data_IF_888846033945
#
_entry.id   IF_888846033945
#
_cell.length_a   1.000
_cell.length_b   1.000
_cell.length_c   1.000
_cell.angle_alpha   90.00
_cell.angle_beta   90.00
_cell.angle_gamma   90.00
#
_symmetry.space_group_name_H-M   'P 1'
#
loop_
_entity.id
_entity.type
_entity.pdbx_description
1 polymer ?
#
# COMPACT_ATOMS: atom_id res chain seq x y z
N UNK A 1 82.95 55.47 6.31
CA UNK A 1 82.25 55.63 4.83
C UNK A 1 80.55 54.93 5.41
N UNK A 2 79.61 55.98 5.31
CA UNK A 2 78.31 56.22 5.19
C UNK A 2 77.94 55.09 5.38
N UNK A 3 76.38 54.94 6.51
CA UNK A 3 75.10 55.54 7.14
C UNK A 3 74.52 54.86 8.31
N UNK A 4 74.24 55.36 9.56
CA UNK A 4 72.67 55.64 9.53
C UNK A 4 71.99 54.55 9.70
N UNK A 5 71.67 53.66 10.83
CA UNK A 5 70.17 53.81 11.81
C UNK A 5 68.87 54.20 11.57
N UNK A 6 68.25 53.78 12.37
CA UNK A 6 66.23 53.79 12.67
C UNK A 6 65.57 52.40 12.47
N UNK A 7 64.57 52.23 12.51
CA UNK A 7 64.54 52.53 14.26
C UNK A 7 63.42 51.56 14.45
N UNK A 8 63.27 51.48 16.04
CA UNK A 8 61.53 50.83 16.37
C UNK A 8 60.91 49.91 16.98
N UNK A 9 60.90 49.44 17.71
CA UNK A 9 60.04 48.11 18.02
C UNK A 9 58.44 48.81 18.46
N UNK A 10 57.58 47.93 18.50
CA UNK A 10 56.46 47.64 19.50
C UNK A 10 56.02 45.95 19.53
N UNK A 11 56.12 46.33 20.49
CA UNK A 11 55.38 45.85 21.57
C UNK A 11 53.89 44.86 21.54
N UNK A 12 53.72 44.07 20.45
CA UNK A 12 52.00 43.35 20.26
C UNK A 12 52.19 42.14 20.95
N UNK A 13 50.93 42.38 21.94
CA UNK A 13 50.38 41.22 22.66
C UNK A 13 49.98 40.15 22.37
N UNK A 14 50.49 38.87 22.68
CA UNK A 14 50.09 37.86 22.37
C UNK A 14 48.58 37.21 22.62
N UNK A 15 47.81 37.47 21.57
CA UNK A 15 46.45 36.77 21.64
C UNK A 15 46.36 35.28 21.15
N UNK A 16 46.66 34.31 22.48
CA UNK A 16 46.18 33.29 22.04
C UNK A 16 44.39 32.73 21.57
N UNK A 17 44.06 32.32 20.48
CA UNK A 17 42.98 32.49 19.64
C UNK A 17 42.49 31.09 20.48
N UNK A 18 41.39 30.98 20.79
CA UNK A 18 40.66 29.95 21.91
C UNK A 18 40.47 28.83 20.10
N UNK A 19 40.89 27.34 20.23
CA UNK A 19 40.40 26.39 18.94
C UNK A 19 39.20 26.21 19.60
N UNK A 20 38.05 27.05 19.20
CA UNK A 20 36.24 26.17 19.25
C UNK A 20 36.64 24.99 18.77
N UNK A 21 36.64 23.77 19.49
CA UNK A 21 36.14 22.59 19.23
C UNK A 21 34.94 22.83 18.33
N UNK A 22 34.39 22.67 17.63
CA UNK A 22 33.07 22.49 16.78
C UNK A 22 33.10 20.95 17.03
N UNK A 23 32.21 20.98 18.30
CA UNK A 23 31.64 19.88 18.58
C UNK A 23 30.49 19.30 17.33
N UNK A 24 30.95 18.59 16.26
CA UNK A 24 29.71 17.83 15.93
C UNK A 24 28.63 17.40 16.28
N UNK A 25 27.61 17.80 16.79
CA UNK A 25 26.55 17.51 17.72
C UNK A 25 26.14 16.65 16.44
N UNK A 26 26.08 15.50 16.30
CA UNK A 26 25.20 14.52 15.39
C UNK A 26 24.15 14.51 15.42
N UNK A 27 23.68 15.30 15.13
CA UNK A 27 21.60 15.19 15.68
C UNK A 27 21.54 13.88 14.90
N UNK A 28 20.87 12.88 15.56
CA UNK A 28 20.57 11.62 14.52
C UNK A 28 19.43 12.74 13.99
N UNK A 29 19.65 11.88 12.49
CA UNK A 29 19.00 12.27 11.16
C UNK A 29 17.87 12.04 11.45
N UNK A 30 16.75 12.19 12.00
CA UNK A 30 15.30 12.08 11.89
C UNK A 30 15.35 11.76 10.04
N UNK A 31 15.21 10.35 9.72
CA UNK A 31 14.99 9.84 8.54
C UNK A 31 13.40 10.78 7.98
N UNK A 32 13.90 11.57 7.28
CA UNK A 32 12.82 12.26 6.78
C UNK A 32 11.98 11.67 5.44
N UNK A 33 11.24 12.02 6.14
CA UNK A 33 9.65 11.48 4.86
C UNK A 33 9.89 12.74 3.76
N UNK A 34 10.86 13.52 3.89
CA UNK A 34 10.86 14.85 2.78
C UNK A 34 11.97 14.18 1.64
N UNK A 35 12.42 12.64 1.87
CA UNK A 35 13.16 12.44 0.63
C UNK A 35 12.20 12.10 -0.53
N UNK A 36 10.83 11.31 -0.09
CA UNK A 36 9.92 10.77 -1.45
C UNK A 36 9.15 11.65 -1.35
N UNK A 37 8.31 12.13 -2.47
CA UNK A 37 7.50 12.96 -2.60
C UNK A 37 6.49 12.12 -2.63
N UNK A 38 5.88 11.61 -1.58
CA UNK A 38 4.75 10.93 -1.48
C UNK A 38 3.36 11.42 -1.53
N UNK A 39 2.29 11.18 -2.24
CA UNK A 39 1.25 11.78 -2.57
C UNK A 39 0.25 11.59 -1.33
N UNK A 40 -0.58 12.95 -0.73
CA UNK A 40 -1.19 13.22 0.19
C UNK A 40 -2.51 11.69 -0.19
N UNK A 41 -2.38 11.34 1.17
CA UNK A 41 -3.58 10.58 1.59
C UNK A 41 -4.90 11.08 1.17
N UNK A 42 -5.35 10.10 0.29
CA UNK A 42 -7.11 10.60 0.07
C UNK A 42 -8.21 10.37 1.42
N UNK A 43 -9.73 10.88 1.41
CA UNK A 43 -9.93 10.51 2.66
C UNK A 43 -10.34 9.28 2.64
N UNK A 44 -10.44 9.08 4.22
CA UNK A 44 -10.55 7.84 5.04
C UNK A 44 -11.54 6.95 4.04
N UNK A 45 -12.82 7.36 4.07
CA UNK A 45 -13.58 6.51 3.17
C UNK A 45 -13.94 6.01 1.58
N UNK A 46 -12.37 7.00 1.07
CA UNK A 46 -12.23 6.91 -0.39
C UNK A 46 -10.81 5.67 -0.41
N UNK A 47 -10.30 5.28 0.53
CA UNK A 47 -8.58 5.26 0.51
C UNK A 47 -9.35 3.70 0.09
N UNK A 48 -8.92 3.21 -0.98
CA UNK A 48 -8.65 1.67 -1.41
C UNK A 48 -10.03 1.87 -2.46
N UNK A 49 -10.48 2.98 -2.18
CA UNK A 49 -11.72 2.95 -3.64
C UNK A 49 -11.21 3.11 -4.88
N UNK A 50 -11.83 2.63 -5.93
CA UNK A 50 -10.70 2.61 -7.67
C UNK A 50 -12.20 3.37 -8.37
N UNK A 51 -11.62 3.92 -9.43
CA UNK A 51 -13.07 3.76 -10.81
C UNK A 51 -12.43 3.02 -11.82
N UNK A 52 -13.30 2.36 -12.06
CA UNK A 52 -13.21 1.79 -13.28
C UNK A 52 -14.01 2.15 -14.54
N UNK A 53 -12.96 2.69 -15.43
CA UNK A 53 -13.49 3.50 -16.20
C UNK A 53 -13.04 3.11 -18.06
N UNK A 54 -12.44 1.97 -18.23
CA UNK A 54 -12.13 1.74 -19.27
C UNK A 54 -12.91 1.45 -20.40
N UNK A 55 -14.02 1.02 -20.17
CA UNK A 55 -15.38 0.92 -20.83
C UNK A 55 -16.61 1.65 -20.72
N UNK A 56 -16.96 2.48 -19.48
CA UNK A 56 -17.75 3.47 -19.08
C UNK A 56 -18.55 4.34 -19.81
N UNK A 57 -17.18 5.50 -19.59
CA UNK A 57 -17.58 6.63 -20.34
C UNK A 57 -17.47 6.56 -22.00
N UNK A 58 -16.48 5.63 -22.62
CA UNK A 58 -16.92 5.10 -24.13
C UNK A 58 -18.22 4.88 -24.62
N UNK A 59 -19.30 4.41 -23.80
CA UNK A 59 -20.36 4.01 -23.50
C UNK A 59 -21.44 4.39 -22.86
N UNK A 60 -21.29 6.19 -22.95
CA UNK A 60 -22.20 6.84 -22.29
C UNK A 60 -22.51 6.37 -20.66
N UNK A 61 -21.93 5.83 -20.21
CA UNK A 61 -22.03 5.71 -18.51
C UNK A 61 -21.07 5.91 -17.60
N UNK A 62 -21.56 6.61 -16.74
CA UNK A 62 -20.20 6.79 -15.81
C UNK A 62 -19.25 6.26 -15.31
N UNK A 63 -18.38 6.64 -14.62
CA UNK A 63 -17.39 5.51 -14.39
C UNK A 63 -17.74 4.40 -12.90
N UNK A 64 -17.84 3.37 -13.38
CA UNK A 64 -18.08 2.23 -12.12
C UNK A 64 -17.07 2.91 -10.70
N UNK A 65 -17.61 2.89 -9.70
CA UNK A 65 -16.58 3.27 -8.41
C UNK A 65 -17.21 1.37 -7.35
N UNK A 66 -15.64 0.78 -7.27
CA UNK A 66 -15.32 0.01 -6.61
C UNK A 66 -14.57 -0.04 -5.32
N UNK A 67 -15.40 -0.13 -4.32
CA UNK A 67 -15.37 -0.56 -2.93
C UNK A 67 -14.60 -1.37 -2.15
N UNK A 68 -13.04 -1.59 -2.11
CA UNK A 68 -12.08 -2.46 -1.49
C UNK A 68 -12.47 -2.91 -0.37
N UNK A 69 -13.02 -1.54 0.80
CA UNK A 69 -13.05 -1.78 2.36
C UNK A 69 -14.56 -2.55 2.58
N UNK A 70 -15.78 -2.36 1.44
CA UNK A 70 -16.64 -3.30 1.39
C UNK A 70 -16.54 -4.64 1.18
N UNK A 71 -16.01 -5.01 0.29
CA UNK A 71 -16.09 -6.11 -0.23
C UNK A 71 -14.96 -7.26 0.74
N UNK A 72 -14.07 -6.48 0.98
CA UNK A 72 -13.16 -7.19 1.89
C UNK A 72 -13.71 -7.77 3.22
N UNK A 73 -14.58 -6.89 3.40
CA UNK A 73 -15.52 -7.76 4.76
C UNK A 73 -16.25 -9.26 4.47
N UNK A 74 -16.07 -9.34 3.56
CA UNK A 74 -16.74 -10.39 2.86
C UNK A 74 -15.95 -11.49 2.06
N UNK A 75 -14.97 -11.00 1.46
CA UNK A 75 -14.16 -11.97 0.85
C UNK A 75 -12.47 -11.30 0.65
N UNK A 76 -11.66 -12.64 0.57
CA UNK A 76 -10.43 -12.04 0.55
C UNK A 76 -9.66 -11.60 -1.12
N UNK A 77 -8.02 -11.26 -1.16
CA UNK A 77 -8.14 -10.44 -2.71
C UNK A 77 -7.93 -11.47 -2.90
N UNK A 78 -7.44 -13.10 -2.74
CA UNK A 78 -7.59 -14.37 -3.47
C UNK A 78 -8.59 -14.50 -4.59
N UNK A 79 -10.53 -14.01 -4.22
CA UNK A 79 -11.39 -14.31 -4.74
C UNK A 79 -11.39 -13.35 -6.25
N UNK A 80 -11.24 -11.93 -6.25
CA UNK A 80 -11.11 -11.40 -6.90
C UNK A 80 -10.13 -11.55 -7.86
N UNK A 81 -8.77 -11.31 -7.25
CA UNK A 81 -7.61 -11.21 -8.41
C UNK A 81 -6.72 -13.03 -8.71
N UNK A 82 -7.36 -13.68 -8.43
CA UNK A 82 -7.31 -14.56 -8.67
C UNK A 82 -8.49 -15.57 -9.59
N UNK A 83 -9.33 -16.27 -8.78
CA UNK A 83 -10.71 -16.63 -8.91
C UNK A 83 -11.10 -15.84 -10.10
N UNK A 84 -11.68 -14.52 -9.84
CA UNK A 84 -12.61 -13.77 -11.14
C UNK A 84 -11.71 -13.20 -11.72
N UNK A 85 -9.43 -13.46 -11.80
CA UNK A 85 -9.13 -12.99 -12.61
C UNK A 85 -9.03 -11.14 -12.53
N UNK A 86 -9.45 -10.30 -12.22
CA UNK A 86 -9.61 -9.27 -11.85
C UNK A 86 -8.13 -8.84 -11.92
N UNK A 87 -7.34 -7.61 -13.11
CA UNK A 87 -5.97 -7.71 -12.81
C UNK A 87 -6.11 -6.33 -11.46
N UNK A 88 -4.85 -6.50 -11.36
CA UNK A 88 -4.38 -5.61 -9.89
C UNK A 88 -4.46 -3.83 -10.29
N UNK A 89 -4.19 -3.60 -11.68
CA UNK A 89 -4.04 -2.51 -12.30
C UNK A 89 -5.37 -2.21 -12.89
N UNK A 90 -6.07 -1.13 -11.99
CA UNK A 90 -7.00 -0.26 -12.42
C UNK A 90 -7.31 -0.36 -13.84
N UNK A 91 -8.28 -0.37 -14.09
CA UNK A 91 -8.58 -0.83 -16.12
C UNK A 91 -7.64 -1.89 -16.81
N UNK A 92 -6.61 -2.61 -16.28
CA UNK A 92 -6.44 -3.83 -16.72
C UNK A 92 -7.04 -4.80 -17.88
N UNK A 93 -8.37 -5.35 -16.93
CA UNK A 93 -9.63 -5.74 -17.03
C UNK A 93 -10.73 -5.23 -17.75
N UNK A 94 -10.74 -5.87 -18.80
CA UNK A 94 -12.18 -5.70 -19.84
C UNK A 94 -13.27 -6.00 -19.02
N UNK A 95 -14.16 -5.58 -18.71
CA UNK A 95 -15.66 -6.18 -18.17
C UNK A 95 -16.83 -5.02 -18.81
N UNK A 96 -17.62 -6.17 -19.47
CA UNK A 96 -18.55 -5.59 -20.00
C UNK A 96 -19.91 -5.94 -19.00
N UNK A 97 -21.01 -5.10 -19.63
CA UNK A 97 -22.90 -5.59 -18.91
C UNK A 97 -22.89 -7.50 -19.40
N UNK A 98 -22.58 -7.58 -20.48
CA UNK A 98 -22.41 -9.12 -21.08
C UNK A 98 -21.77 -9.88 -20.15
N UNK A 99 -20.94 -9.83 -19.74
CA UNK A 99 -19.61 -10.90 -18.88
C UNK A 99 -20.70 -11.03 -18.18
N UNK A 100 -21.19 -9.69 -16.73
CA UNK A 100 -21.58 -9.36 -15.88
C UNK A 100 -23.03 -10.60 -15.95
N UNK A 101 -23.32 -10.28 -16.68
CA UNK A 101 -25.09 -10.97 -17.17
C UNK A 101 -24.89 -12.80 -17.37
N UNK A 102 -23.87 -12.73 -17.95
CA UNK A 102 -23.07 -13.89 -17.77
C UNK A 102 -22.43 -14.73 -16.60
N UNK A 103 -22.96 -13.97 -15.78
CA UNK A 103 -21.99 -14.48 -14.00
C UNK A 103 -20.74 -14.02 -14.22
N UNK A 104 -19.86 -13.29 -14.71
CA UNK A 104 -18.50 -13.09 -15.02
C UNK A 104 -18.18 -11.59 -13.89
N UNK A 105 -16.98 -11.53 -13.48
CA UNK A 105 -16.77 -10.29 -12.84
C UNK A 105 -17.68 -10.12 -11.51
N UNK A 106 -18.40 -8.75 -11.71
CA UNK A 106 -18.99 -8.16 -11.02
C UNK A 106 -20.37 -9.53 -10.87
N UNK A 107 -20.74 -9.89 -11.82
CA UNK A 107 -21.87 -10.90 -12.02
C UNK A 107 -21.93 -12.37 -11.00
N UNK A 108 -20.62 -12.34 -10.68
CA UNK A 108 -20.24 -13.67 -10.28
C UNK A 108 -20.54 -13.81 -8.54
N UNK A 109 -21.42 -12.62 -8.01
CA UNK A 109 -22.21 -12.04 -6.76
C UNK A 109 -22.97 -11.52 -6.86
N UNK A 110 -22.99 -10.14 -7.91
CA UNK A 110 -23.90 -9.27 -8.21
C UNK A 110 -25.15 -10.21 -9.17
N UNK A 111 -25.42 -11.21 -9.21
CA UNK A 111 -26.84 -11.77 -9.67
C UNK A 111 -27.91 -12.05 -9.20
N UNK A 112 -28.30 -11.01 -8.21
CA UNK A 112 -29.60 -10.98 -7.37
C UNK A 112 -29.99 -12.37 -6.24
N UNK A 113 -28.49 -13.13 -6.04
CA UNK A 113 -28.45 -14.57 -4.96
C UNK A 113 -28.19 -14.04 -4.04
N UNK A 114 -26.45 -13.83 -4.54
CA UNK A 114 -25.55 -13.97 -3.18
C UNK A 114 -25.45 -12.21 -2.89
N UNK A 115 -25.68 -10.89 -4.05
CA UNK A 115 -25.72 -9.67 -3.84
C UNK A 115 -26.85 -9.06 -4.37
N UNK A 116 -26.95 -7.80 -4.28
CA UNK A 116 -28.10 -7.27 -5.66
C UNK A 116 -27.81 -7.70 -6.98
N UNK A 117 -28.98 -7.78 -7.64
CA UNK A 117 -28.54 -7.77 -9.15
C UNK A 117 -28.21 -6.97 -9.94
N UNK A 118 -28.16 -7.00 -11.17
CA UNK A 118 -28.22 -5.75 -12.56
C UNK A 118 -29.76 -5.39 -13.16
N UNK A 119 -30.19 -4.54 -12.13
CA UNK A 119 -31.32 -4.11 -12.16
C UNK A 119 -31.43 -2.20 -12.76
N UNK A 120 -32.26 -2.09 -13.91
CA UNK A 120 -32.11 -0.19 -13.62
C UNK A 120 -32.16 0.27 -12.49
N UNK A 121 -32.94 -0.22 -11.18
CA UNK A 121 -32.45 0.56 -9.98
C UNK A 121 -31.35 0.99 -9.06
N UNK A 122 -30.26 -0.21 -9.58
CA UNK A 122 -29.45 -0.41 -8.82
C UNK A 122 -28.05 -0.16 -10.17
N UNK A 123 -28.23 0.72 -11.43
CA UNK A 123 -27.18 0.98 -11.75
C UNK A 123 -26.17 1.98 -11.02
N UNK A 124 -26.69 2.53 -10.36
CA UNK A 124 -26.53 4.16 -9.84
C UNK A 124 -25.48 3.60 -8.34
N UNK A 125 -25.80 2.31 -7.83
CA UNK A 125 -25.01 1.62 -7.03
C UNK A 125 -23.80 1.82 -7.10
N UNK A 126 -23.23 1.31 -8.46
CA UNK A 126 -21.67 0.83 -9.14
C UNK A 126 -21.51 2.46 -9.62
N UNK A 127 -22.55 2.41 -11.08
CA UNK A 127 -22.04 4.15 -11.77
C UNK A 127 -22.29 4.87 -11.40
N UNK A 128 -21.56 5.24 -10.12
CA UNK A 128 -21.56 6.68 -9.66
C UNK A 128 -20.54 7.58 -9.92
N UNK A 129 -19.54 7.50 -10.65
CA UNK A 129 -18.45 8.58 -11.12
C UNK A 129 -18.08 8.83 -10.56
N UNK A 130 -17.77 8.38 -9.07
CA UNK A 130 -17.30 9.44 -8.16
C UNK A 130 -16.49 8.50 -6.74
N UNK A 131 -15.13 8.53 -5.94
CA UNK A 131 -14.23 7.71 -5.07
C UNK A 131 -15.17 7.79 -3.58
N UNK A 132 -16.41 8.57 -3.60
CA UNK A 132 -16.63 9.21 -2.07
C UNK A 132 -18.40 8.41 -1.74
N UNK A 133 -19.02 7.71 -2.87
CA UNK A 133 -19.48 6.64 -2.80
C UNK A 133 -19.94 5.59 -1.62
N UNK A 134 -20.72 5.56 -0.20
CA UNK A 134 -20.75 4.92 0.46
C UNK A 134 -20.37 5.41 1.52
N UNK A 135 -20.12 6.61 2.02
CA UNK A 135 -19.09 7.10 2.64
C UNK A 135 -20.20 7.18 4.36
N UNK A 136 -21.37 7.24 4.78
CA UNK A 136 -22.13 6.88 5.30
C UNK A 136 -22.11 5.62 6.02
N UNK A 137 -22.15 4.38 5.14
CA UNK A 137 -22.17 3.09 5.00
C UNK A 137 -20.38 3.03 5.94
N UNK A 138 -19.59 3.53 5.43
CA UNK A 138 -18.23 3.29 5.64
C UNK A 138 -18.20 3.85 7.06
N UNK A 139 -18.37 5.39 7.33
CA UNK A 139 -18.65 5.45 9.06
C UNK A 139 -19.49 4.44 9.93
N UNK A 140 -20.54 3.46 9.48
CA UNK A 140 -20.56 3.21 10.37
C UNK A 140 -19.44 1.42 10.57
N UNK A 141 -19.27 1.23 9.40
CA UNK A 141 -18.23 -0.06 9.58
C UNK A 141 -17.17 0.46 10.81
N UNK A 142 -16.37 1.46 10.10
CA UNK A 142 -15.08 1.73 10.61
C UNK A 142 -14.92 2.16 12.20
N UNK A 143 -16.40 2.53 12.47
CA UNK A 143 -16.40 2.33 14.28
C UNK A 143 -16.32 0.74 14.78
N UNK A 144 -16.88 0.02 14.14
CA UNK A 144 -16.80 -1.43 14.88
C UNK A 144 -15.64 -2.12 14.27
N UNK A 145 -14.43 -1.85 14.37
CA UNK A 145 -13.27 -2.41 13.60
C UNK A 145 -12.00 -1.94 14.17
N UNK A 146 -10.89 -2.48 14.62
CA UNK A 146 -9.89 -2.01 15.13
C UNK A 146 -9.05 -0.71 14.26
N UNK A 147 -8.77 -0.16 15.07
CA UNK A 147 -8.60 1.48 14.54
C UNK A 147 -6.82 1.03 13.88
N UNK A 148 -6.55 2.10 13.13
CA UNK A 148 -4.89 2.00 12.56
C UNK A 148 -4.54 3.36 12.12
N UNK A 149 -3.65 4.28 12.22
CA UNK A 149 -2.85 5.58 12.42
C UNK A 149 -3.37 6.00 10.79
N UNK A 150 -3.10 4.93 9.96
CA UNK A 150 -2.73 5.46 8.37
C UNK A 150 -4.16 4.58 7.59
N UNK A 151 -4.17 4.83 6.36
CA UNK A 151 -4.86 4.03 5.63
C UNK A 151 -6.45 4.70 5.72
N UNK A 152 -7.05 4.09 5.39
CA UNK A 152 -8.65 4.60 5.90
C UNK A 152 -9.28 4.49 7.45
N UNK A 153 -7.90 3.89 8.75
CA UNK A 153 -8.00 3.95 9.66
C UNK A 153 -8.80 2.69 10.39
N UNK A 154 -8.57 1.80 9.56
CA UNK A 154 -8.41 0.31 10.08
C UNK A 154 -7.78 -0.78 9.30
N UNK A 155 -7.24 -0.99 10.90
CA UNK A 155 -6.45 -2.26 11.08
C UNK A 155 -6.95 -3.42 10.22
N UNK A 156 -7.27 -4.14 9.18
CA UNK A 156 -7.61 -5.08 8.64
C UNK A 156 -6.66 -6.88 9.16
N UNK A 157 -5.49 -6.46 9.35
CA UNK A 157 -4.99 -7.81 9.89
C UNK A 157 -5.09 -8.05 11.58
N UNK A 158 -5.47 -6.89 12.07
CA UNK A 158 -6.00 -6.98 13.52
C UNK A 158 -7.62 -7.47 13.09
N UNK A 159 -8.52 -7.12 12.59
CA UNK A 159 -9.42 -7.20 12.54
C UNK A 159 -9.70 -8.66 12.10
N UNK A 160 -9.33 -9.44 11.25
CA UNK A 160 -8.72 -10.70 11.19
C UNK A 160 -8.84 -11.26 12.09
N UNK A 161 -7.29 -11.47 12.80
CA UNK A 161 -7.02 -11.99 13.88
C UNK A 161 -8.06 -11.84 15.31
N UNK A 162 -8.75 -11.15 14.98
CA UNK A 162 -9.37 -11.07 16.29
C UNK A 162 -10.81 -11.67 16.00
N UNK A 163 -10.92 -12.12 14.74
CA UNK A 163 -12.60 -12.66 13.65
C UNK A 163 -13.12 -11.86 13.92
N UNK A 164 -13.25 -10.76 14.30
CA UNK A 164 -13.96 -9.56 13.95
C UNK A 164 -14.43 -9.21 12.14
N UNK A 165 -13.75 -9.92 11.69
CA UNK A 165 -14.44 -10.34 10.05
C UNK A 165 -14.06 -11.86 10.06
N UNK A 166 -14.77 -12.14 9.17
CA UNK A 166 -14.76 -13.64 8.62
C UNK A 166 -14.90 -13.75 6.97
N UNK A 167 -13.81 -13.18 5.93
CA UNK A 167 -13.95 -13.12 4.53
C UNK A 167 -13.95 -14.68 4.09
N UNK A 168 -14.85 -14.62 3.21
CA UNK A 168 -14.73 -16.14 2.44
C UNK A 168 -13.40 -16.18 1.64
N UNK A 169 -12.39 -17.11 1.34
CA UNK A 169 -11.90 -16.95 0.62
C UNK A 169 -12.10 -17.96 -0.59
N UNK A 170 -13.21 -18.36 -0.77
CA UNK A 170 -13.22 -18.63 -2.11
C UNK A 170 -15.04 -18.70 -2.03
N UNK A 171 -15.59 -18.50 -3.66
CA UNK A 171 -16.41 -18.25 -4.23
C UNK A 171 -17.77 -19.10 -4.07
N UNK A 172 -17.16 -20.24 -4.13
CA UNK A 172 -18.03 -21.69 -4.24
C UNK A 172 -17.43 -22.52 -2.88
N UNK A 173 -16.06 -23.53 -3.09
CA UNK A 173 -15.96 -24.76 -2.69
C UNK A 173 -14.48 -24.88 -3.02
N UNK A 174 -13.21 -24.27 -1.93
CA UNK A 174 -11.88 -24.46 -2.11
C UNK A 174 -11.41 -25.84 -2.61
N UNK A 175 -10.21 -25.73 -3.48
CA UNK A 175 -10.02 -27.14 -4.29
C UNK A 175 -9.68 -27.88 -3.20
N UNK A 176 -9.61 -29.21 -3.19
CA UNK A 176 -10.10 -30.45 -2.49
C UNK A 176 -8.41 -30.64 -2.13
N UNK A 177 -7.36 -30.25 -2.76
CA UNK A 177 -5.75 -30.29 -2.34
C UNK A 177 -4.87 -29.14 -2.37
N UNK A 178 -5.87 -28.31 -1.76
CA UNK A 178 -5.07 -27.10 -1.19
C UNK A 178 -4.85 -27.65 0.11
N UNK A 179 -2.92 -27.78 -0.09
CA UNK A 179 -2.49 -27.84 1.44
C UNK A 179 -1.89 -26.62 1.90
N UNK A 180 -2.65 -25.72 3.31
CA UNK A 180 -2.39 -25.17 3.86
C UNK A 180 -0.44 -24.97 4.02
N UNK A 181 0.37 -24.31 3.04
CA UNK A 181 1.24 -24.60 3.54
C UNK A 181 1.92 -23.04 4.51
N UNK A 182 2.48 -23.59 5.65
CA UNK A 182 2.68 -22.88 6.92
C UNK A 182 3.76 -21.80 6.40
N UNK A 183 3.49 -20.98 5.61
CA UNK A 183 5.15 -19.95 5.56
C UNK A 183 5.69 -18.81 6.44
N UNK A 184 5.56 -19.53 7.59
CA UNK A 184 5.75 -17.97 8.96
C UNK A 184 7.50 -17.71 9.18
N UNK A 185 8.05 -17.75 8.31
CA UNK A 185 9.69 -17.48 7.52
C UNK A 185 9.59 -15.85 7.02
N UNK A 186 9.90 -15.02 7.71
CA UNK A 186 9.87 -13.52 7.34
C UNK A 186 10.98 -13.38 6.12
N UNK A 187 10.64 -13.02 5.37
CA UNK A 187 11.90 -12.70 4.07
C UNK A 187 12.54 -11.19 4.75
N UNK A 188 13.70 -10.94 4.94
CA UNK A 188 14.44 -10.10 5.32
C UNK A 188 15.00 -9.10 3.79
N UNK A 189 14.17 -8.11 3.57
CA UNK A 189 14.97 -7.21 2.13
C UNK A 189 15.79 -6.18 2.88
N UNK A 190 16.98 -6.32 1.91
CA UNK A 190 18.34 -5.63 2.60
C UNK A 190 17.65 -4.47 1.82
N UNK A 191 18.06 -3.09 2.62
CA UNK A 191 18.05 -1.92 1.95
C UNK A 191 19.65 -1.71 1.00
N UNK A 192 19.06 -0.88 -0.06
CA UNK A 192 20.24 -0.24 -0.98
C UNK A 192 21.21 0.38 -0.15
N UNK A 193 20.89 0.91 1.12
CA UNK A 193 21.48 2.20 1.69
C UNK A 193 21.73 1.84 3.21
N UNK A 194 23.00 1.81 3.55
CA UNK A 194 22.92 1.43 4.82
C UNK A 194 22.22 2.08 6.25
N UNK A 195 21.77 3.41 5.53
CA UNK A 195 21.03 4.28 6.16
C UNK A 195 19.27 4.08 6.50
N UNK A 196 19.29 3.25 5.93
CA UNK A 196 17.37 2.51 5.96
C UNK A 196 17.58 1.08 6.71
N UNK A 197 16.76 0.84 8.25
CA UNK A 197 16.67 0.02 7.72
C UNK A 197 16.09 -1.43 7.29
N UNK A 198 16.72 -2.68 7.26
CA UNK A 198 15.94 -3.60 6.40
C UNK A 198 14.25 -3.69 6.14
N UNK A 199 13.42 -3.91 5.41
CA UNK A 199 12.66 -4.63 5.55
C UNK A 199 12.07 -5.90 6.03
N UNK A 200 11.14 -6.19 5.89
CA UNK A 200 10.29 -7.70 6.60
C UNK A 200 9.30 -7.74 5.55
N UNK A 201 9.15 -8.84 4.62
CA UNK A 201 8.20 -9.26 3.97
C UNK A 201 7.55 -10.57 4.95
N UNK A 202 6.33 -10.58 5.73
CA UNK A 202 5.93 -11.60 6.12
C UNK A 202 4.68 -12.69 5.18
N UNK A 203 4.79 -14.34 5.23
CA UNK A 203 3.94 -14.58 4.49
C UNK A 203 2.42 -14.91 5.06
N UNK A 204 2.86 -15.19 6.34
CA UNK A 204 1.60 -15.81 7.26
C UNK A 204 0.84 -14.62 6.82
N UNK A 205 1.00 -13.11 7.21
CA UNK A 205 -0.17 -12.44 6.81
C UNK A 205 -0.32 -11.66 5.46
N UNK A 206 0.21 -12.39 4.60
CA UNK A 206 -0.18 -12.15 3.00
C UNK A 206 -0.97 -13.57 2.37
N UNK A 207 -0.75 -14.64 3.51
CA UNK A 207 -1.18 -15.80 2.47
C UNK A 207 -2.78 -15.70 3.54
N UNK A 208 -2.91 -14.90 4.08
CA UNK A 208 -4.59 -15.06 5.22
C UNK A 208 -5.79 -14.10 3.94
N UNK A 209 -4.52 -13.31 3.30
CA UNK A 209 -5.57 -12.38 2.44
C UNK A 209 -5.53 -13.05 0.98
N UNK A 210 -4.47 -13.68 0.41
CA UNK A 210 -3.76 -13.76 -0.75
C UNK A 210 -3.66 -15.55 -1.15
N UNK A 211 -3.53 -15.82 -2.23
CA UNK A 211 -3.20 -17.04 -2.56
C UNK A 211 -1.54 -17.11 -2.90
N UNK A 212 -0.90 -18.30 -3.15
CA UNK A 212 0.16 -18.22 -3.85
C UNK A 212 0.74 -17.52 -5.06
N UNK A 213 -0.10 -17.94 -6.23
CA UNK A 213 -0.69 -17.34 -7.29
C UNK A 213 -0.88 -15.54 -7.48
N UNK A 214 -1.43 -15.18 -6.73
CA UNK A 214 -1.70 -14.09 -6.83
C UNK A 214 -0.33 -13.08 -6.58
N UNK A 215 0.55 -13.32 -6.21
CA UNK A 215 2.08 -13.36 -6.07
C UNK A 215 3.03 -13.65 -7.16
N UNK A 216 3.09 -15.11 -7.33
CA UNK A 216 4.09 -15.74 -8.06
C UNK A 216 3.32 -16.24 -9.00
N UNK A 217 4.12 -16.48 -10.37
CA UNK A 217 5.54 -15.95 -10.20
C UNK A 217 5.52 -14.34 -10.71
N UNK A 218 4.30 -13.61 -10.89
CA UNK A 218 4.25 -12.36 -11.94
C UNK A 218 4.86 -11.54 -11.06
N UNK A 219 4.39 -11.05 -9.99
CA UNK A 219 5.16 -9.76 -9.19
C UNK A 219 6.42 -10.31 -8.39
N UNK A 220 6.59 -11.45 -7.82
CA UNK A 220 7.67 -12.27 -7.62
C UNK A 220 8.19 -13.52 -8.23
N UNK A 221 9.68 -13.70 -8.53
CA UNK A 221 9.83 -15.62 -8.68
C UNK A 221 9.76 -16.00 -7.77
N UNK A 222 10.06 -17.12 -7.53
CA UNK A 222 10.29 -18.25 -6.67
C UNK A 222 11.26 -18.71 -7.02
N UNK A 223 11.53 -18.92 -8.33
CA UNK A 223 13.18 -19.95 -8.73
C UNK A 223 14.12 -18.98 -9.12
N UNK A 224 14.29 -18.04 -9.43
CA UNK A 224 15.45 -16.48 -9.18
C UNK A 224 15.13 -15.37 -9.00
N UNK A 225 15.67 -15.13 -7.83
CA UNK A 225 15.65 -13.53 -7.75
C UNK A 225 15.87 -12.69 -9.21
N UNK A 226 14.57 -11.93 -9.45
CA UNK A 226 14.85 -11.08 -10.48
C UNK A 226 15.44 -9.74 -10.46
N UNK A 227 15.81 -9.38 -9.40
CA UNK A 227 15.85 -8.03 -8.89
C UNK A 227 16.54 -8.34 -7.57
N UNK A 228 17.47 -6.78 -7.46
CA UNK A 228 18.72 -7.17 -6.21
C UNK A 228 17.91 -6.87 -5.21
N UNK A 229 17.41 -5.54 -5.75
CA UNK A 229 16.76 -4.72 -4.69
C UNK A 229 15.40 -4.32 -5.08
N UNK A 230 14.41 -3.54 -3.89
CA UNK A 230 12.96 -2.64 -4.87
C UNK A 230 12.93 -1.78 -4.03
N UNK A 231 13.17 -1.00 -5.25
CA UNK A 231 13.72 0.84 -4.79
C UNK A 231 12.04 1.18 -4.70
N UNK A 232 12.09 2.03 -3.79
CA UNK A 232 10.89 2.91 -3.60
C UNK A 232 10.50 3.70 -4.59
N UNK A 233 11.16 4.08 -5.69
CA UNK A 233 10.40 4.73 -6.66
C UNK A 233 10.11 3.53 -7.37
N UNK A 234 10.23 2.09 -7.62
CA UNK A 234 9.47 0.95 -8.47
C UNK A 234 8.16 0.86 -7.70
N UNK A 235 8.39 0.74 -6.32
CA UNK A 235 7.13 0.67 -6.01
C UNK A 235 6.07 1.62 -5.87
N UNK A 236 6.29 2.58 -6.15
CA UNK A 236 5.32 4.37 -5.92
C UNK A 236 5.03 4.30 -7.60
N UNK A 237 5.61 3.67 -8.39
CA UNK A 237 5.26 3.34 -10.07
C UNK A 237 4.10 1.73 -10.28
N UNK A 238 3.58 2.19 -8.36
CA UNK A 238 2.63 0.31 -8.88
C UNK A 238 3.98 -1.16 -9.37
N UNK A 239 4.79 -1.45 -8.80
CA UNK A 239 5.55 -2.49 -9.26
C UNK A 239 5.77 -3.42 -7.59
N UNK A 240 5.60 -4.25 -7.52
CA UNK A 240 6.47 -5.33 -6.34
C UNK A 240 5.33 -5.04 -5.42
N UNK A 241 5.59 -4.39 -4.57
CA UNK A 241 5.05 -4.47 -3.02
C UNK A 241 3.54 -3.12 -3.39
N UNK A 242 4.16 -2.26 -4.10
CA UNK A 242 3.49 -1.01 -4.78
C UNK A 242 2.01 -1.69 -5.84
N UNK A 243 1.84 -2.83 -5.96
CA UNK A 243 0.72 -3.62 -6.74
C UNK A 243 -0.67 -3.50 -5.69
N UNK A 244 -0.33 -3.31 -4.32
CA UNK A 244 -0.83 -3.67 -3.75
C UNK A 244 -1.31 -2.42 -2.35
N UNK A 245 0.38 -2.04 -2.01
CA UNK A 245 0.34 -1.12 -0.91
C UNK A 245 0.80 0.00 -1.78
N UNK A 246 0.06 1.36 -1.33
CA UNK A 246 -0.11 2.76 -2.04
C UNK A 246 -1.62 2.77 -1.80
N UNK A 247 -2.22 2.31 -2.57
CA UNK A 247 -3.27 2.54 -3.02
C UNK A 247 -4.79 1.49 -2.20
N UNK A 248 -4.63 0.66 -1.98
CA UNK A 248 -5.92 -0.72 -1.44
C UNK A 248 -4.84 -1.16 -0.06
N UNK A 249 -4.27 -1.66 0.01
CA UNK A 249 -3.27 -2.23 0.91
C UNK A 249 -2.89 -0.68 1.86
N UNK A 250 -1.99 -0.91 3.06
CA UNK A 250 -1.94 0.15 3.71
C UNK A 250 -1.18 1.09 3.06
N UNK A 251 -0.72 2.44 3.31
CA UNK A 251 0.03 3.23 2.70
C UNK A 251 1.57 3.11 2.85
N UNK A 252 2.12 3.80 1.70
CA UNK A 252 3.67 3.49 1.95
C UNK A 252 4.49 4.89 2.68
N UNK A 253 3.84 5.73 3.26
CA UNK A 253 3.42 6.61 4.24
C UNK A 253 4.43 5.87 5.87
N UNK A 254 3.58 4.89 6.39
CA UNK A 254 3.75 3.92 7.03
C UNK A 254 5.00 3.27 7.26
N UNK A 255 6.40 3.94 7.01
CA UNK A 255 7.36 3.49 6.91
C UNK A 255 7.86 2.28 7.93
N UNK A 256 7.28 2.74 8.98
CA UNK A 256 7.27 0.95 10.15
C UNK A 256 7.15 -0.07 9.95
N UNK A 257 5.73 0.37 8.85
CA UNK A 257 5.31 -1.36 8.78
C UNK A 257 5.94 -2.24 7.91
N UNK A 258 6.66 -1.52 7.19
CA UNK A 258 7.91 -2.63 6.16
C UNK A 258 9.32 -2.31 7.27
N UNK A 259 9.39 -1.27 7.57
CA UNK A 259 10.96 -1.29 8.45
C UNK A 259 10.74 -0.94 9.72
N UNK A 260 10.60 -2.02 10.14
CA UNK A 260 10.40 -1.99 11.88
C UNK A 260 11.44 -1.00 12.27
N UNK A 261 12.66 -1.34 12.24
CA UNK A 261 14.12 -0.26 12.41
C UNK A 261 13.83 1.12 12.63
N UNK A 262 12.90 1.60 11.63
CA UNK A 262 12.49 2.84 11.63
C UNK A 262 11.44 3.56 12.95
N UNK A 263 11.89 4.48 13.15
CA UNK A 263 10.20 5.11 14.35
C UNK A 263 9.59 6.23 13.08
N UNK A 264 8.24 6.15 13.32
CA UNK A 264 7.39 6.62 12.51
C UNK A 264 7.46 8.17 13.22
N UNK A 265 7.13 9.38 12.68
CA UNK A 265 7.81 10.70 13.39
C UNK A 265 6.83 10.72 14.07
N UNK A 266 5.45 10.30 14.78
CA UNK A 266 4.76 10.94 15.74
C UNK A 266 4.49 9.84 16.66
#
# INVERSE_FOLDING_TARGET
>A
MKTTSSRFGVIGKGAVLPLLFIVFISVPEKCNARYWNLPPLPATHEYGNILINRTSEKNNMKPVVFSHWSHRLKYTCGVCHLELEFDFKTNGTEITEEDNLAGNYCGACHNGKIAFGHTSENCSKCHSGTLTSGKEKFATISRKLPWAPFDNRIDWADALSQSKISPRTYLEVPPADQKSIDFRNHLELTAVSDQVPPAFFPHDIHSQWLDCGNCHPTIFNVKKRTVTHYPMKDLLEEKFCGVCHYKVAFPMNDCARCHPGMKNPW
#
